data_IF_121905089463
#
_entry.id   IF_121905089463
#
_cell.length_a   1.000
_cell.length_b   1.000
_cell.length_c   1.000
_cell.angle_alpha   90.00
_cell.angle_beta   90.00
_cell.angle_gamma   90.00
#
_symmetry.space_group_name_H-M   'P 1'
#
loop_
_entity.id
_entity.type
_entity.pdbx_description
1 polymer ?
#
# COMPACT_ATOMS: atom_id res chain seq x y z
N UNK A 1 -28.49 6.38 10.72
CA UNK A 1 -27.35 7.03 9.60
C UNK A 1 -26.25 6.36 9.62
N UNK A 2 -26.02 6.18 7.90
CA UNK A 2 -24.42 5.58 7.20
C UNK A 2 -24.19 6.73 6.84
N UNK A 3 -22.52 6.24 7.95
CA UNK A 3 -21.47 7.21 7.32
C UNK A 3 -21.01 7.92 5.89
N UNK A 4 -20.76 8.55 5.37
CA UNK A 4 -20.40 9.26 4.59
C UNK A 4 -19.17 8.97 4.13
N UNK A 5 -19.01 8.80 2.83
CA UNK A 5 -17.56 7.88 1.90
C UNK A 5 -16.06 8.41 2.69
N UNK A 6 -16.07 9.88 2.83
CA UNK A 6 -15.00 10.44 3.64
C UNK A 6 -14.98 10.44 4.92
N UNK A 7 -16.04 10.26 5.51
CA UNK A 7 -15.71 9.75 7.28
C UNK A 7 -15.82 8.62 7.34
N UNK A 8 -15.64 7.52 6.87
CA UNK A 8 -14.96 6.13 6.83
C UNK A 8 -13.37 6.11 6.19
N UNK A 9 -13.04 6.52 5.77
CA UNK A 9 -11.73 6.47 5.23
C UNK A 9 -11.19 7.27 5.59
N UNK A 10 -11.78 8.45 7.18
CA UNK A 10 -10.90 8.96 7.61
C UNK A 10 -10.37 7.82 9.50
N UNK A 11 -11.55 6.85 9.00
CA UNK A 11 -11.18 5.94 10.51
C UNK A 11 -10.13 5.50 10.93
N UNK A 12 -9.36 5.53 11.79
CA UNK A 12 -7.62 5.07 11.93
C UNK A 12 -7.87 3.48 11.63
N UNK A 13 -8.74 2.63 11.50
CA UNK A 13 -8.64 1.66 11.42
C UNK A 13 -8.64 1.01 9.41
N UNK A 14 -9.02 2.21 8.91
CA UNK A 14 -9.31 2.25 7.12
C UNK A 14 -8.00 3.51 6.59
N UNK A 15 -7.77 4.45 6.83
CA UNK A 15 -7.02 5.66 6.95
C UNK A 15 -6.15 5.33 5.83
N UNK A 16 -4.44 4.25 6.28
CA UNK A 16 -3.31 4.26 5.14
C UNK A 16 -4.23 3.14 4.09
N UNK A 17 -5.26 2.45 4.52
CA UNK A 17 -6.07 1.76 2.98
C UNK A 17 -6.88 2.32 2.03
N UNK A 18 -7.28 3.30 2.35
CA UNK A 18 -8.33 3.54 1.24
C UNK A 18 -8.47 4.92 1.02
N UNK A 19 -8.20 5.09 0.08
CA UNK A 19 -8.91 7.11 -0.42
C UNK A 19 -9.88 7.29 -0.94
N UNK A 20 -10.51 8.40 -0.73
CA UNK A 20 -11.77 8.83 -2.05
C UNK A 20 -11.35 9.24 -2.64
N UNK A 21 -12.14 8.98 -4.03
CA UNK A 21 -12.46 9.53 -5.72
C UNK A 21 -13.74 9.12 -5.99
N UNK A 22 -14.13 10.89 -6.57
CA UNK A 22 -15.57 10.83 -6.91
C UNK A 22 -16.61 10.44 -5.96
N UNK A 23 -16.37 10.45 -4.93
CA UNK A 23 -17.60 10.28 -3.68
C UNK A 23 -17.31 8.34 -3.48
N UNK A 24 -16.35 7.39 -3.93
CA UNK A 24 -16.03 6.26 -4.01
C UNK A 24 -15.08 5.91 -3.27
N UNK A 25 -14.88 4.76 -2.53
CA UNK A 25 -13.77 4.15 -1.89
C UNK A 25 -12.90 3.35 -2.21
N UNK A 26 -11.78 3.73 -2.76
CA UNK A 26 -10.69 2.90 -3.22
C UNK A 26 -9.86 2.07 -2.43
N UNK A 27 -9.44 1.25 -2.37
CA UNK A 27 -8.22 0.20 -1.94
C UNK A 27 -7.25 0.77 -2.50
N UNK A 28 -6.29 1.35 -1.79
CA UNK A 28 -4.83 1.57 -2.23
C UNK A 28 -3.65 0.02 -3.16
N UNK A 29 -4.60 -0.58 -2.56
CA UNK A 29 -3.54 -2.24 -2.91
C UNK A 29 -4.24 -3.13 -3.79
N UNK A 30 -5.17 -2.69 -3.88
CA UNK A 30 -6.43 -3.64 -4.85
C UNK A 30 -6.77 -3.30 -5.90
N UNK A 31 -6.74 -1.54 -6.11
CA UNK A 31 -7.30 -0.48 -6.73
C UNK A 31 -8.54 -1.19 -7.09
N UNK A 32 -9.47 -1.36 -6.17
CA UNK A 32 -10.83 -1.88 -6.77
C UNK A 32 -11.54 -0.50 -6.07
N UNK A 33 -12.80 -0.16 -6.30
CA UNK A 33 -13.61 0.03 -5.54
C UNK A 33 -14.51 -0.67 -4.41
N UNK A 34 -14.52 -0.01 -3.76
CA UNK A 34 -14.90 -0.68 -2.08
C UNK A 34 -16.23 -0.17 -1.70
N UNK A 35 -17.38 -0.84 -1.65
CA UNK A 35 -18.77 0.70 -1.01
C UNK A 35 -18.30 0.30 0.35
N UNK A 36 -18.99 1.80 0.49
CA UNK A 36 -18.48 2.70 2.14
C UNK A 36 -19.76 2.48 2.89
N UNK A 37 -21.08 1.92 2.48
CA UNK A 37 -22.60 2.04 2.84
C UNK A 37 -22.04 0.92 4.13
N UNK A 38 -21.52 -0.23 4.24
CA UNK A 38 -21.54 -1.58 5.12
C UNK A 38 -20.20 -1.70 6.00
N UNK A 39 -20.21 -1.89 7.11
CA UNK A 39 -18.60 -1.75 7.72
C UNK A 39 -18.19 -3.24 7.10
N UNK A 40 -18.93 -4.18 7.09
CA UNK A 40 -18.78 -5.56 6.86
C UNK A 40 -17.93 -5.70 5.65
N UNK A 41 -18.72 -5.22 4.87
CA UNK A 41 -17.82 -5.25 3.12
C UNK A 41 -16.63 -4.78 3.44
N UNK A 42 -15.71 -3.70 4.17
CA UNK A 42 -14.98 -2.76 4.21
C UNK A 42 -14.12 -4.45 4.85
N UNK A 43 -14.55 -4.65 5.84
CA UNK A 43 -13.76 -5.69 6.65
C UNK A 43 -13.66 -6.93 6.15
N UNK A 44 -14.73 -7.27 5.25
CA UNK A 44 -14.57 -8.76 4.29
C UNK A 44 -13.53 -8.62 3.29
N UNK A 45 -13.03 -7.33 2.95
CA UNK A 45 -12.25 -7.18 1.71
C UNK A 45 -11.03 -7.26 2.63
N UNK A 46 -10.59 -6.49 3.53
CA UNK A 46 -9.45 -6.66 4.21
C UNK A 46 -9.28 -8.15 4.76
N UNK A 47 -9.79 -8.98 5.11
CA UNK A 47 -9.40 -9.99 5.01
C UNK A 47 -9.57 -10.90 4.08
N UNK A 48 -9.83 -10.93 3.01
CA UNK A 48 -9.58 -11.44 2.16
C UNK A 48 -8.63 -12.14 1.31
N UNK A 49 -8.28 -13.27 1.28
CA UNK A 49 -7.15 -13.50 0.64
C UNK A 49 -6.24 -12.61 -0.73
N UNK A 50 -6.99 -11.96 -1.18
CA UNK A 50 -6.98 -11.52 -2.29
C UNK A 50 -6.16 -10.02 -1.77
N UNK A 51 -6.65 -9.23 -1.03
CA UNK A 51 -6.16 -7.85 -0.20
C UNK A 51 -4.68 -8.62 0.32
N UNK A 52 -4.33 -9.50 1.00
CA UNK A 52 -3.70 -10.16 1.38
C UNK A 52 -2.40 -10.72 0.71
N UNK A 53 -2.81 -11.04 -0.31
CA UNK A 53 -1.88 -11.35 -1.31
C UNK A 53 -0.84 -10.20 -1.66
N UNK A 54 -2.03 -9.36 -2.22
CA UNK A 54 -1.55 -7.84 -2.31
C UNK A 54 -0.38 -7.19 -1.58
N UNK A 55 -1.11 -7.13 -0.07
CA UNK A 55 -0.10 -6.69 0.59
C UNK A 55 1.37 -7.47 0.87
N UNK A 56 1.39 -8.56 0.91
CA UNK A 56 2.18 -9.20 0.84
C UNK A 56 3.62 -8.74 -0.81
N UNK A 57 2.81 -8.53 -1.99
CA UNK A 57 3.39 -8.07 -2.99
C UNK A 57 3.56 -7.13 -3.17
N UNK A 58 2.89 -6.14 -2.52
CA UNK A 58 3.64 -4.94 -2.32
C UNK A 58 4.57 -4.80 -1.36
N UNK A 59 5.04 -5.52 0.08
CA UNK A 59 5.81 -5.59 0.77
C UNK A 59 7.47 -5.88 -0.01
N UNK A 60 7.28 -7.40 -0.78
CA UNK A 60 8.21 -7.75 -1.39
C UNK A 60 9.13 -7.23 -2.71
N UNK A 61 7.99 -5.97 -3.02
CA UNK A 61 8.23 -4.66 -4.22
C UNK A 61 9.49 -3.95 -3.61
N UNK A 62 8.86 -3.38 -2.24
CA UNK A 62 9.67 -2.39 -1.67
C UNK A 62 10.72 -3.09 -1.52
N UNK A 63 11.19 -4.42 -0.71
CA UNK A 63 12.40 -4.97 -0.59
C UNK A 63 13.33 -5.54 -1.57
N UNK A 64 12.73 -5.83 -2.26
CA UNK A 64 13.66 -5.35 -3.73
C UNK A 64 14.26 -4.32 -4.66
N UNK A 65 13.13 -3.26 -4.46
CA UNK A 65 14.04 -2.21 -4.99
C UNK A 65 14.82 -1.60 -3.80
N UNK A 66 15.01 -1.76 -2.23
CA UNK A 66 15.60 -1.79 -1.24
C UNK A 66 17.34 -2.81 -1.72
N UNK A 67 17.22 -3.69 -2.02
CA UNK A 67 18.36 -4.14 -2.30
C UNK A 67 18.99 -3.96 -3.53
N UNK A 68 18.44 -3.56 -4.70
CA UNK A 68 19.01 -3.08 -5.97
C UNK A 68 19.66 -2.01 -5.76
N UNK A 69 18.82 -1.29 -4.42
CA UNK A 69 19.63 0.34 -4.49
C UNK A 69 21.01 -0.19 -4.16
N UNK A 70 20.85 -0.82 -2.73
CA UNK A 70 22.08 -1.20 -1.88
C UNK A 70 23.46 -1.81 -2.81
N UNK A 71 23.38 -2.85 -3.91
CA UNK A 71 23.87 -3.44 -4.51
C UNK A 71 24.54 -2.24 -4.98
N UNK A 72 23.90 -1.62 -5.73
CA UNK A 72 24.63 -0.38 -7.09
C UNK A 72 25.43 0.32 -5.90
N UNK A 73 24.67 0.43 -5.02
CA UNK A 73 26.46 1.54 -4.03
C UNK A 73 27.53 0.65 -3.58
N UNK A 74 27.34 -0.36 -3.25
CA UNK A 74 28.09 -1.50 -3.21
C UNK A 74 28.98 -1.56 -4.27
N UNK A 75 28.67 -1.69 -5.81
CA UNK A 75 29.30 -1.94 -6.77
C UNK A 75 30.30 -0.80 -7.34
N UNK A 76 29.88 0.15 -6.91
CA UNK A 76 30.69 1.65 -7.25
C UNK A 76 31.46 2.20 -6.31
N UNK A 77 32.38 1.20 -5.60
CA UNK A 77 33.60 1.71 -4.17
C UNK A 77 34.30 0.43 -4.69
N UNK A 78 34.71 0.29 -5.88
CA UNK A 78 35.97 -0.22 -6.22
C UNK A 78 36.92 1.07 -7.20
N UNK A 79 36.77 2.32 -7.11
CA UNK A 79 37.49 3.30 -7.57
C UNK A 79 37.39 4.64 -6.88
N UNK A 80 37.73 4.22 -5.49
CA UNK A 80 38.95 5.02 -5.18
C UNK A 80 40.26 4.98 -5.29
N UNK A 81 40.81 5.17 -6.26
CA UNK A 81 42.62 5.04 -6.34
C UNK A 81 42.81 7.00 -5.25
N UNK A 82 43.04 6.81 -4.22
CA UNK A 82 43.40 7.81 -3.97
C UNK A 82 45.25 7.56 -4.38
N UNK A 83 45.76 8.02 -5.59
CA UNK A 83 47.02 8.48 -5.52
C UNK A 83 47.59 9.49 -4.24
N UNK A 84 48.94 8.65 -4.06
CA UNK A 84 49.81 9.09 -2.94
C UNK A 84 49.65 11.08 -3.17
#
# INVERSE_FOLDING_TARGET
MTKSATQRAKESEYKDNIYVDRAKHFCRLCKEVLDHKKKSTLDNHFKSKKHKKNVQNSNNNLQRTLTVTIQQFMSDKDQINCDL
#
